data_IF_567604542181
#
_entry.id   IF_567604542181
#
_cell.length_a   1.000
_cell.length_b   1.000
_cell.length_c   1.000
_cell.angle_alpha   90.00
_cell.angle_beta   90.00
_cell.angle_gamma   90.00
#
_symmetry.space_group_name_H-M   'P 1'
#
loop_
_entity.id
_entity.type
_entity.pdbx_description
1 polymer ?
#
# COMPACT_ATOMS: atom_id res chain seq x y z
N UNK A 1 -12.22 1.98 21.82
CA UNK A 1 -13.55 2.57 20.86
C UNK A 1 -13.98 1.30 20.60
N UNK A 2 -15.66 1.68 20.96
CA UNK A 2 -16.47 0.33 20.01
C UNK A 2 -17.69 1.06 19.23
N UNK A 3 -17.10 0.20 17.89
CA UNK A 3 -17.91 0.01 16.80
C UNK A 3 -18.77 -0.68 16.36
N UNK A 4 -20.36 -0.52 16.21
CA UNK A 4 -21.11 -1.42 15.85
C UNK A 4 -21.02 -1.32 14.38
N UNK A 5 -20.80 -2.91 14.11
CA UNK A 5 -20.73 -2.92 12.44
C UNK A 5 -22.57 -3.67 12.33
N UNK A 6 -22.57 -3.17 10.92
CA UNK A 6 -24.13 -3.94 10.38
C UNK A 6 -24.20 -4.97 10.49
N UNK A 7 -25.29 -5.70 10.57
CA UNK A 7 -25.12 -7.41 10.51
C UNK A 7 -24.53 -7.83 9.19
N UNK A 8 -24.58 -7.44 8.30
CA UNK A 8 -23.92 -8.47 6.81
C UNK A 8 -22.39 -7.92 7.12
N UNK A 9 -21.86 -7.13 7.51
CA UNK A 9 -20.20 -7.14 8.00
C UNK A 9 -19.96 -7.66 8.96
N UNK A 10 -20.68 -7.62 9.86
CA UNK A 10 -20.21 -8.76 11.04
C UNK A 10 -20.20 -9.95 10.61
N UNK A 11 -21.11 -10.90 9.85
CA UNK A 11 -21.71 -12.09 9.18
C UNK A 11 -20.15 -12.07 8.43
N UNK A 12 -19.81 -11.26 7.58
CA UNK A 12 -18.46 -11.42 6.97
C UNK A 12 -17.43 -11.67 7.86
N UNK A 13 -16.80 -10.38 8.14
CA UNK A 13 -15.88 -10.81 9.51
C UNK A 13 -16.05 -11.99 10.31
N UNK A 14 -16.68 -12.44 11.17
CA UNK A 14 -17.08 -13.67 11.37
C UNK A 14 -16.34 -14.82 10.59
N UNK A 15 -17.11 -14.82 8.73
CA UNK A 15 -16.37 -15.80 7.81
C UNK A 15 -14.93 -15.91 8.01
N UNK A 16 -14.65 -14.22 7.61
CA UNK A 16 -12.81 -14.52 7.60
C UNK A 16 -12.63 -15.12 8.69
N UNK A 17 -12.87 -14.83 10.22
CA UNK A 17 -12.26 -15.05 11.39
C UNK A 17 -12.28 -16.71 11.62
N UNK A 18 -13.04 -17.40 10.98
CA UNK A 18 -13.69 -18.88 10.65
C UNK A 18 -12.30 -19.91 9.61
N UNK A 19 -11.71 -18.93 8.42
CA UNK A 19 -10.98 -19.53 7.36
C UNK A 19 -9.63 -19.74 8.95
N UNK A 20 -9.80 -18.95 10.18
CA UNK A 20 -8.19 -19.47 10.82
C UNK A 20 -6.89 -18.31 10.52
N UNK A 21 -7.26 -17.48 8.93
CA UNK A 21 -6.28 -16.44 8.76
C UNK A 21 -6.41 -15.18 9.92
N UNK A 22 -7.34 -14.80 10.88
CA UNK A 22 -7.79 -13.98 11.66
C UNK A 22 -8.00 -14.49 13.15
N UNK A 23 -7.40 -13.80 13.99
CA UNK A 23 -8.28 -13.95 15.32
C UNK A 23 -9.28 -13.61 16.10
N UNK A 24 -9.58 -12.58 15.46
CA UNK A 24 -10.96 -11.99 16.22
C UNK A 24 -11.87 -10.97 14.89
N UNK A 25 -12.82 -10.50 14.96
CA UNK A 25 -13.44 -9.51 14.14
C UNK A 25 -12.88 -8.14 14.19
N UNK A 26 -12.07 -7.62 15.67
CA UNK A 26 -11.36 -6.53 15.49
C UNK A 26 -10.39 -6.62 15.03
N UNK A 27 -9.71 -7.80 14.64
CA UNK A 27 -8.58 -7.64 13.76
C UNK A 27 -8.74 -7.32 12.30
N UNK A 28 -9.94 -8.46 11.73
CA UNK A 28 -10.12 -8.29 10.53
C UNK A 28 -10.73 -6.56 9.97
N UNK A 29 -11.29 -6.04 11.18
CA UNK A 29 -11.99 -4.47 11.16
C UNK A 29 -10.50 -3.20 11.12
N UNK A 30 -9.58 -3.68 11.38
CA UNK A 30 -8.15 -3.17 12.03
C UNK A 30 -7.70 -3.11 10.32
N UNK A 31 -7.27 -4.40 9.92
CA UNK A 31 -6.58 -4.67 8.90
C UNK A 31 -7.53 -4.05 7.28
N UNK A 32 -9.07 -4.07 7.54
CA UNK A 32 -9.65 -3.11 6.80
C UNK A 32 -9.15 -1.92 6.63
N UNK A 33 -9.52 -1.46 7.76
CA UNK A 33 -8.63 -0.15 8.05
C UNK A 33 -7.46 0.18 7.62
N UNK A 34 -6.39 -0.48 7.37
CA UNK A 34 -5.17 -0.43 7.51
C UNK A 34 -5.40 -0.35 5.93
N UNK A 35 -5.80 -1.59 4.95
CA UNK A 35 -5.97 -1.73 3.51
C UNK A 35 -6.37 -0.47 2.94
N UNK A 36 -7.44 0.14 3.42
CA UNK A 36 -8.01 1.54 2.85
C UNK A 36 -7.24 2.59 2.88
N UNK A 37 -6.16 2.98 4.48
CA UNK A 37 -5.32 3.93 4.66
C UNK A 37 -4.31 3.71 3.75
N UNK A 38 -4.00 2.71 3.07
CA UNK A 38 -2.84 1.98 2.56
C UNK A 38 -3.09 2.42 0.94
N UNK A 39 -4.57 2.47 0.75
CA UNK A 39 -5.04 2.29 -0.61
C UNK A 39 -4.92 3.70 -1.30
N UNK A 40 -5.93 4.31 -0.17
CA UNK A 40 -5.85 6.34 -0.20
C UNK A 40 -4.35 7.10 -0.60
N UNK A 41 -3.45 6.17 0.27
CA UNK A 41 -1.70 6.63 0.40
C UNK A 41 -1.23 6.42 -1.22
N UNK A 42 -1.31 5.11 -2.10
CA UNK A 42 -0.69 5.05 -3.19
C UNK A 42 -1.78 5.88 -4.16
N UNK A 43 -2.91 6.34 -3.90
CA UNK A 43 -3.80 7.16 -4.40
C UNK A 43 -3.43 8.36 -4.92
N UNK A 44 -2.57 9.06 -3.26
CA UNK A 44 -2.32 10.27 -3.45
C UNK A 44 -0.45 10.15 -4.37
N UNK A 45 -0.11 9.21 -4.15
CA UNK A 45 1.45 9.27 -4.59
C UNK A 45 1.50 8.54 -5.82
N UNK A 46 0.55 8.32 -6.40
CA UNK A 46 0.10 8.15 -7.96
C UNK A 46 -0.36 9.22 -8.71
N UNK A 47 -0.75 10.05 -7.98
CA UNK A 47 -1.54 11.54 -8.49
C UNK A 47 -0.39 12.43 -8.40
N UNK A 48 1.07 12.27 -7.64
CA UNK A 48 2.01 12.82 -7.76
C UNK A 48 2.87 13.01 -8.88
N UNK A 49 3.14 11.53 -9.18
CA UNK A 49 3.42 10.89 -9.94
C UNK A 49 3.54 11.61 -11.24
N UNK A 50 2.04 11.30 -11.80
CA UNK A 50 1.12 11.58 -13.14
C UNK A 50 1.15 13.38 -13.34
N UNK A 51 1.45 14.24 -11.88
CA UNK A 51 1.35 15.99 -12.04
C UNK A 51 2.77 16.06 -12.39
N UNK A 52 3.54 15.12 -12.16
CA UNK A 52 5.41 15.21 -12.37
C UNK A 52 5.53 15.07 -13.81
N UNK A 53 5.20 13.77 -14.12
CA UNK A 53 4.92 13.25 -15.60
C UNK A 53 4.42 14.20 -16.48
N UNK A 54 3.31 15.05 -16.11
CA UNK A 54 2.29 16.03 -16.94
C UNK A 54 3.56 17.42 -16.90
N UNK A 55 4.66 17.21 -16.04
CA UNK A 55 4.97 18.50 -15.72
C UNK A 55 6.89 18.06 -16.96
N UNK A 56 6.88 16.59 -17.30
CA UNK A 56 8.12 16.72 -18.18
C UNK A 56 9.03 16.23 -17.42
N UNK A 57 8.45 15.99 -15.92
CA UNK A 57 10.32 15.40 -14.60
C UNK A 57 10.10 13.95 -14.98
N UNK A 58 10.05 13.29 -15.76
CA UNK A 58 10.24 11.79 -16.29
C UNK A 58 11.54 11.75 -16.54
N UNK A 59 12.02 10.69 -16.37
CA UNK A 59 13.67 10.42 -16.44
C UNK A 59 13.58 9.17 -17.54
N UNK A 60 14.10 9.23 -18.99
CA UNK A 60 14.59 8.40 -19.85
C UNK A 60 14.88 6.80 -18.97
N UNK A 61 14.39 5.71 -19.42
CA UNK A 61 14.69 4.34 -19.06
C UNK A 61 16.41 3.94 -18.85
N UNK A 62 17.19 4.73 -20.06
CA UNK A 62 18.40 4.13 -20.11
C UNK A 62 19.15 5.08 -18.85
N UNK A 63 18.54 5.91 -19.00
CA UNK A 63 19.34 7.15 -17.83
C UNK A 63 19.05 6.93 -16.18
N UNK A 64 18.12 6.15 -16.05
CA UNK A 64 17.59 6.05 -14.83
C UNK A 64 18.17 4.39 -14.27
N UNK A 65 18.47 3.25 -15.12
CA UNK A 65 19.23 2.08 -15.03
C UNK A 65 20.48 2.77 -15.13
N UNK A 66 21.33 3.44 -15.82
CA UNK A 66 22.71 3.88 -15.47
C UNK A 66 22.74 4.47 -14.12
N UNK A 67 22.41 5.11 -13.75
CA UNK A 67 22.72 5.63 -12.42
C UNK A 67 22.29 4.90 -11.55
N UNK A 68 21.48 3.97 -11.83
CA UNK A 68 21.10 3.24 -10.29
C UNK A 68 22.03 1.78 -10.36
N UNK A 69 22.68 1.70 -11.32
CA UNK A 69 24.40 0.85 -11.57
C UNK A 69 25.05 1.37 -11.23
N UNK A 70 25.46 2.82 -11.22
CA UNK A 70 27.01 3.57 -10.81
C UNK A 70 26.37 3.67 -9.11
N UNK A 71 25.50 3.93 -8.56
CA UNK A 71 24.91 4.00 -7.11
C UNK A 71 25.06 2.89 -6.48
N UNK A 72 24.74 1.47 -7.54
CA UNK A 72 25.00 0.42 -6.24
C UNK A 72 26.43 0.06 -6.39
N UNK A 73 27.19 0.23 -7.11
CA UNK A 73 28.48 0.18 -7.35
C UNK A 73 29.44 0.77 -6.61
N UNK A 74 28.64 2.12 -5.88
CA UNK A 74 29.23 3.28 -5.11
C UNK A 74 29.41 2.36 -3.77
N UNK A 75 28.43 1.50 -3.13
CA UNK A 75 27.73 0.80 -1.56
C UNK A 75 28.44 -0.34 -1.71
N UNK A 76 28.84 -1.31 -2.72
CA UNK A 76 29.17 -2.71 -2.96
C UNK A 76 30.75 -2.91 -2.59
N UNK A 77 31.70 -1.13 -2.22
CA UNK A 77 32.94 -1.14 -1.99
C UNK A 77 33.34 -1.20 -0.15
N UNK A 78 31.86 -1.37 0.45
CA UNK A 78 32.26 -1.70 1.69
C UNK A 78 32.29 -3.01 2.18
#
# INVERSE_FOLDING_TARGET
MSIQLPPNDRHAAKALVATGRFTSVEEVVSEGIRQLFNSEQLRAKIRVGIDEADRGEVVDHDTVFSRLRLFAASHDCK
#
